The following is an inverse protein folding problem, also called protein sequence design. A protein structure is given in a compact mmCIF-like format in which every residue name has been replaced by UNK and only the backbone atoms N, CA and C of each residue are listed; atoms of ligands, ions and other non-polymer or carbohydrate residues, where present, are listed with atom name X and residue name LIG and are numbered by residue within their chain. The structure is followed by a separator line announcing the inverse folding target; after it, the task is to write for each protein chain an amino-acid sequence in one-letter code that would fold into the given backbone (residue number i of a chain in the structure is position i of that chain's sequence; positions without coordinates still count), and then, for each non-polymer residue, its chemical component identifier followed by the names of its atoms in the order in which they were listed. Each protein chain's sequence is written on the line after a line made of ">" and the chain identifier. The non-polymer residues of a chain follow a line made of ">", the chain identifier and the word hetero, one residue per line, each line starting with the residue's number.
data_IF_996982526951
#
_entry.id   IF_996982526951
#
_cell.length_a   1.000
_cell.length_b   1.000
_cell.length_c   1.000
_cell.angle_alpha   90.00
_cell.angle_beta   90.00
_cell.angle_gamma   90.00
#
_symmetry.space_group_name_H-M   'P 1'
#
loop_
_entity.id
_entity.type
_entity.pdbx_description
1 polymer ?
#
# COMPACT_ATOMS: atom_id res chain seq x y z
N UNK A 1 55.99 -1.88 17.19
CA UNK A 1 56.29 -0.94 16.73
C UNK A 1 55.69 0.02 15.73
N UNK A 2 54.89 0.91 16.23
CA UNK A 2 53.71 1.72 15.70
C UNK A 2 52.55 2.02 15.42
N UNK A 3 51.70 2.75 15.99
CA UNK A 3 50.50 3.12 15.82
C UNK A 3 50.19 3.67 14.63
N UNK A 4 49.02 3.68 13.71
CA UNK A 4 48.48 4.97 13.39
C UNK A 4 47.48 5.72 13.68
N UNK A 5 47.72 6.72 14.10
CA UNK A 5 46.82 8.09 14.54
C UNK A 5 46.22 9.09 13.07
N UNK A 6 45.16 9.10 13.07
CA UNK A 6 44.55 10.67 12.34
C UNK A 6 42.82 10.67 12.43
N UNK A 7 42.93 11.50 13.62
CA UNK A 7 42.67 12.98 13.74
C UNK A 7 41.12 13.18 13.03
N UNK A 8 39.80 13.55 13.63
CA UNK A 8 38.46 14.10 13.38
C UNK A 8 38.91 15.51 13.35
N UNK A 9 38.41 15.78 12.24
CA UNK A 9 38.39 18.24 11.98
C UNK A 9 36.91 18.24 12.84
N UNK A 10 37.10 19.10 13.81
CA UNK A 10 36.07 20.45 14.08
C UNK A 10 36.26 21.38 13.77
N UNK A 11 35.18 22.30 13.25
CA UNK A 11 34.89 23.43 12.06
C UNK A 11 34.40 24.37 13.24
N UNK A 12 34.84 25.20 14.01
CA UNK A 12 34.25 26.38 14.49
C UNK A 12 34.78 27.70 13.80
N UNK A 13 33.67 28.24 13.04
CA UNK A 13 33.54 29.73 12.95
C UNK A 13 33.53 30.94 14.00
N UNK A 14 34.39 32.21 14.35
CA UNK A 14 34.56 32.87 14.91
C UNK A 14 34.02 33.94 14.24
N UNK A 15 33.62 35.04 15.19
CA UNK A 15 32.28 36.06 14.42
C UNK A 15 33.78 37.39 15.16
N UNK A 16 33.50 38.33 13.73
CA UNK A 16 33.79 39.86 14.01
C UNK A 16 33.39 40.87 12.98
N UNK A 17 32.60 41.57 13.05
CA UNK A 17 33.00 43.10 12.95
C UNK A 17 31.86 43.98 12.36
N UNK A 18 31.76 45.37 13.25
CA UNK A 18 31.11 45.95 13.89
C UNK A 18 31.25 47.17 12.64
N UNK A 19 30.04 47.88 11.79
CA UNK A 19 30.25 49.07 11.56
C UNK A 19 28.51 49.88 11.07
N UNK A 20 28.50 50.94 12.25
CA UNK A 20 27.15 52.10 12.16
C UNK A 20 27.18 52.49 11.26
N UNK A 21 25.68 52.88 11.13
CA UNK A 21 25.34 54.07 9.89
C UNK A 21 23.63 53.85 10.05
N UNK A 22 23.44 55.62 10.10
CA UNK A 22 22.75 55.75 10.51
C UNK A 22 21.03 56.63 10.09
N UNK A 23 20.18 56.50 10.83
CA UNK A 23 18.68 57.55 10.12
C UNK A 23 18.25 57.47 8.98
N UNK A 24 16.98 56.93 8.60
CA UNK A 24 16.13 57.82 8.35
C UNK A 24 14.66 56.99 8.52
N UNK A 25 13.83 57.65 9.11
CA UNK A 25 12.38 57.75 9.08
C UNK A 25 11.68 58.27 8.57
N UNK A 26 10.72 57.65 7.83
CA UNK A 26 9.31 57.99 6.85
C UNK A 26 8.38 57.33 7.02
N UNK A 27 7.40 58.06 7.86
CA UNK A 27 6.15 57.64 8.17
C UNK A 27 5.16 58.02 7.17
N UNK A 28 4.31 56.50 6.61
CA UNK A 28 3.58 57.04 5.27
C UNK A 28 2.26 56.11 5.79
N UNK A 29 1.42 56.91 6.15
CA UNK A 29 -0.04 56.08 6.50
C UNK A 29 -0.65 56.02 5.30
N UNK A 30 -0.92 55.41 4.59
CA UNK A 30 -2.36 54.57 3.88
C UNK A 30 -2.89 53.46 4.05
N UNK A 31 -4.06 53.35 4.74
CA UNK A 31 -5.21 52.95 4.94
C UNK A 31 -6.21 52.36 3.60
N UNK A 32 -5.78 51.03 3.27
CA UNK A 32 -6.84 50.48 2.82
C UNK A 32 -6.21 49.15 2.56
N UNK A 33 -7.43 48.41 3.15
CA UNK A 33 -7.93 47.16 3.05
C UNK A 33 -7.49 45.97 3.58
N UNK A 34 -8.35 46.01 5.03
CA UNK A 34 -8.41 44.11 5.36
C UNK A 34 -8.73 43.27 4.86
N UNK A 35 -7.76 42.41 4.72
CA UNK A 35 -7.87 40.80 4.43
C UNK A 35 -6.07 40.18 4.57
N UNK A 36 -6.35 39.40 4.66
CA UNK A 36 -4.83 38.39 4.83
C UNK A 36 -3.89 38.96 6.23
N UNK A 37 -4.04 38.27 7.61
CA UNK A 37 -3.20 37.73 8.02
C UNK A 37 -3.91 37.51 9.40
N UNK A 38 -4.30 36.11 9.32
CA UNK A 38 -5.02 35.36 10.57
C UNK A 38 -5.11 33.80 10.44
N UNK A 39 -3.69 33.24 9.11
CA UNK A 39 -4.37 31.49 9.26
C UNK A 39 -2.63 31.58 8.72
N UNK A 40 -1.93 32.09 9.74
CA UNK A 40 -0.46 31.84 10.01
C UNK A 40 0.10 30.75 11.38
N UNK A 41 -0.87 30.02 11.19
CA UNK A 41 -1.22 28.36 11.94
C UNK A 41 -1.08 27.37 11.10
N UNK A 42 -0.83 26.67 9.65
CA UNK A 42 -0.94 25.85 9.36
C UNK A 42 0.09 25.45 8.81
N UNK A 43 1.39 25.82 8.34
CA UNK A 43 2.56 25.71 7.89
C UNK A 43 3.56 25.17 9.07
N UNK A 44 3.46 24.14 9.37
CA UNK A 44 4.02 23.02 9.82
C UNK A 44 3.43 21.79 9.35
N UNK A 45 3.07 21.41 8.74
CA UNK A 45 2.70 20.23 7.61
C UNK A 45 2.81 18.83 8.65
N UNK A 46 1.75 18.65 9.47
CA UNK A 46 2.14 17.09 10.07
C UNK A 46 2.50 16.57 9.09
N UNK A 47 4.08 16.37 8.98
CA UNK A 47 4.85 15.25 8.25
C UNK A 47 4.43 13.76 9.61
N UNK A 48 3.36 13.06 9.06
CA UNK A 48 3.67 11.91 9.98
C UNK A 48 4.35 11.52 9.64
N UNK A 49 5.61 11.06 10.26
CA UNK A 49 6.40 10.04 10.38
C UNK A 49 5.87 9.02 11.42
N UNK A 50 4.81 8.06 10.46
CA UNK A 50 4.47 6.56 11.10
C UNK A 50 6.47 6.06 10.94
N UNK A 51 7.15 6.20 12.07
CA UNK A 51 8.37 5.33 12.71
C UNK A 51 7.42 4.80 12.86
N UNK A 52 7.16 3.29 12.15
CA UNK A 52 6.19 2.15 13.29
C UNK A 52 7.43 1.64 14.41
N UNK A 53 6.81 2.23 15.22
CA UNK A 53 7.57 2.20 16.51
C UNK A 53 6.41 1.53 17.83
N UNK A 54 7.07 0.20 18.15
CA UNK A 54 6.09 -0.04 19.38
C UNK A 54 5.71 1.11 20.21
N UNK A 55 5.12 1.24 21.44
CA UNK A 55 4.75 2.03 22.46
C UNK A 55 5.81 2.53 23.49
N UNK A 56 6.80 1.95 22.88
CA UNK A 56 8.27 2.53 24.09
C UNK A 56 9.10 2.98 22.82
N UNK A 57 9.36 3.24 21.21
CA UNK A 57 9.75 3.87 20.28
C UNK A 57 10.55 2.89 19.73
N UNK A 58 10.60 1.28 19.87
CA UNK A 58 11.22 -0.07 19.23
C UNK A 58 10.81 -0.06 17.83
N UNK A 59 11.99 -0.64 16.63
CA UNK A 59 11.29 -1.26 15.31
C UNK A 59 10.07 -1.89 15.24
N UNK A 60 9.10 -2.04 14.99
CA UNK A 60 8.32 -3.11 14.87
C UNK A 60 8.46 -4.60 14.38
N UNK A 61 8.43 -5.52 14.72
CA UNK A 61 8.97 -6.75 14.59
C UNK A 61 7.53 -7.73 14.87
N UNK A 62 7.97 -9.32 13.96
CA UNK A 62 6.78 -9.23 13.53
C UNK A 62 5.76 -9.68 14.86
N UNK A 63 4.02 -9.53 14.33
CA UNK A 63 3.27 -9.72 15.20
C UNK A 63 2.84 -8.66 16.08
N UNK A 64 3.37 -7.10 16.41
CA UNK A 64 3.19 -5.64 16.69
C UNK A 64 1.77 -5.47 16.71
N UNK A 65 0.93 -5.01 17.41
CA UNK A 65 -0.31 -4.98 17.00
C UNK A 65 0.14 -2.86 17.14
N UNK A 66 0.20 -2.59 15.98
CA UNK A 66 -0.05 -1.45 15.26
C UNK A 66 -0.96 -0.40 15.98
N UNK A 67 -1.03 0.80 16.62
CA UNK A 67 -2.23 1.43 17.37
C UNK A 67 -2.26 2.63 16.23
N UNK A 68 -3.64 3.08 16.02
CA UNK A 68 -3.63 4.58 15.39
C UNK A 68 -3.98 5.73 16.52
N UNK A 69 -3.15 6.54 16.48
CA UNK A 69 -3.54 7.92 17.65
C UNK A 69 -4.29 9.05 16.55
N UNK A 70 -4.84 8.63 15.92
CA UNK A 70 -5.71 9.73 14.60
C UNK A 70 -7.25 9.54 15.42
N UNK A 71 -7.38 10.61 15.93
CA UNK A 71 -8.95 11.27 16.30
C UNK A 71 -9.81 11.28 15.19
N UNK A 72 -9.09 11.87 13.99
CA UNK A 72 -10.36 12.58 13.14
C UNK A 72 -10.11 11.26 12.05
N UNK A 73 -10.89 11.49 11.47
CA UNK A 73 -11.54 9.88 10.43
C UNK A 73 -11.01 10.70 9.19
N UNK A 74 -10.53 9.66 7.92
CA UNK A 74 -10.35 9.61 6.65
C UNK A 74 -11.75 9.77 5.66
N UNK A 75 -12.43 10.60 5.48
CA UNK A 75 -13.03 10.91 4.98
C UNK A 75 -13.77 11.12 3.47
N UNK A 76 -14.12 11.08 2.95
CA UNK A 76 -14.28 11.24 1.56
C UNK A 76 -15.85 12.53 1.43
N UNK A 77 -16.27 12.94 0.22
CA UNK A 77 -17.80 13.47 0.23
C UNK A 77 -18.50 12.96 0.40
N UNK A 78 -18.63 11.68 0.46
CA UNK A 78 -19.90 10.88 0.47
C UNK A 78 -20.66 10.46 1.69
N UNK A 79 -21.14 9.36 1.86
CA UNK A 79 -21.45 8.74 2.95
C UNK A 79 -20.94 8.07 3.43
N UNK A 80 -20.53 7.92 4.66
CA UNK A 80 -19.68 7.31 5.76
C UNK A 80 -20.59 5.88 6.22
N UNK A 81 -20.00 4.76 6.13
CA UNK A 81 -20.05 3.59 6.74
C UNK A 81 -19.53 3.08 7.66
N UNK A 82 -20.18 2.92 9.00
CA UNK A 82 -19.03 1.47 9.97
C UNK A 82 -19.09 0.30 9.82
N UNK A 83 -18.40 0.17 10.72
CA UNK A 83 -18.12 -1.32 10.50
C UNK A 83 -17.72 -1.77 11.92
N UNK A 84 -18.07 -2.85 12.79
CA UNK A 84 -17.41 -3.22 13.82
C UNK A 84 -17.97 -4.70 14.55
N UNK A 85 -16.82 -5.78 14.18
CA UNK A 85 -17.13 -6.91 14.90
C UNK A 85 -17.66 -7.26 16.05
N UNK A 86 -17.20 -6.53 17.11
CA UNK A 86 -18.38 -6.11 18.32
C UNK A 86 -19.56 -5.95 18.14
N UNK A 87 -20.27 -5.45 17.07
CA UNK A 87 -21.48 -5.35 16.91
C UNK A 87 -22.26 -6.44 16.94
N UNK A 88 -23.29 -6.47 17.18
CA UNK A 88 -24.56 -7.61 17.01
C UNK A 88 -25.33 -7.53 16.04
N UNK A 89 -24.63 -7.10 15.22
CA UNK A 89 -26.39 -6.60 14.65
C UNK A 89 -26.03 -5.93 12.45
N UNK A 90 -25.79 -6.99 11.31
CA UNK A 90 -26.22 -6.41 10.34
C UNK A 90 -27.36 -6.02 9.67
N UNK A 91 -28.58 -5.82 10.53
CA UNK A 91 -29.72 -4.84 9.97
C UNK A 91 -29.65 -3.20 10.81
N UNK A 92 -28.84 -3.09 11.36
CA UNK A 92 -27.91 -1.47 11.59
C UNK A 92 -27.91 -0.62 10.06
N UNK A 93 -28.18 0.46 10.31
CA UNK A 93 -28.10 1.35 8.63
C UNK A 93 -27.17 1.24 8.28
N UNK A 94 -25.94 1.23 9.65
CA UNK A 94 -24.08 1.47 9.11
C UNK A 94 -23.97 2.58 9.29
N UNK A 95 -25.03 3.95 8.76
CA UNK A 95 -24.43 5.41 8.92
C UNK A 95 -23.82 5.92 10.12
N UNK A 96 -24.16 5.22 11.45
CA UNK A 96 -23.22 5.98 12.29
C UNK A 96 -22.98 5.16 13.10
N UNK A 97 -21.84 5.72 14.29
CA UNK A 97 -20.96 4.63 15.24
C UNK A 97 -22.03 3.64 15.68
N UNK A 98 -23.03 4.55 16.48
CA UNK A 98 -24.18 3.57 17.19
C UNK A 98 -24.72 2.43 16.42
N UNK A 99 -24.95 2.78 15.25
CA UNK A 99 -26.02 1.40 14.33
C UNK A 99 -24.60 0.89 13.04
N UNK A 100 -23.51 0.28 13.54
CA UNK A 100 -22.31 0.05 12.56
C UNK A 100 -23.02 -1.56 12.13
N UNK A 101 -22.61 -1.66 10.87
CA UNK A 101 -22.25 -3.05 10.61
C UNK A 101 -21.61 -3.76 11.59
N UNK A 102 -21.69 -5.55 11.22
CA UNK A 102 -20.79 -6.13 11.65
C UNK A 102 -19.98 -7.07 10.97
N UNK A 103 -20.47 -7.77 9.86
CA UNK A 103 -19.66 -8.40 8.66
C UNK A 103 -19.09 -7.83 7.59
N UNK A 104 -18.06 -8.12 7.26
CA UNK A 104 -17.62 -8.19 5.39
C UNK A 104 -18.24 -8.46 4.60
N UNK A 105 -19.17 -9.38 4.82
CA UNK A 105 -20.38 -9.60 3.91
C UNK A 105 -21.34 -8.66 3.46
N UNK A 106 -21.88 -8.19 5.02
CA UNK A 106 -22.26 -7.12 4.55
C UNK A 106 -22.60 -6.13 3.70
N UNK A 107 -20.69 -5.70 4.04
CA UNK A 107 -19.74 -4.27 3.12
C UNK A 107 -20.17 -4.82 1.63
N UNK A 108 -19.55 -6.32 1.08
CA UNK A 108 -19.67 -6.93 -0.23
C UNK A 108 -21.32 -7.02 -0.99
N UNK A 109 -22.24 -6.71 0.06
CA UNK A 109 -23.08 -7.06 -0.68
C UNK A 109 -23.95 -5.32 -1.01
N UNK A 110 -23.54 -4.65 -0.17
CA UNK A 110 -23.62 -2.80 -0.60
C UNK A 110 -22.95 -2.41 -1.78
N UNK A 111 -23.75 -1.78 -2.57
CA UNK A 111 -22.94 -0.51 -3.39
C UNK A 111 -22.73 0.85 -3.21
N UNK A 112 -21.45 0.81 -3.26
CA UNK A 112 -21.49 2.25 -3.14
C UNK A 112 -21.48 3.73 -4.13
N UNK A 113 -21.20 4.59 -3.66
CA UNK A 113 -21.68 6.06 -4.96
C UNK A 113 -19.89 6.66 -4.37
N UNK A 114 -19.69 7.50 -5.15
CA UNK A 114 -18.72 8.48 -5.13
C UNK A 114 -18.16 9.18 -4.45
N UNK A 115 -17.32 8.91 -3.57
CA UNK A 115 -16.64 9.17 -2.06
C UNK A 115 -17.34 9.00 -1.12
N UNK A 116 -17.69 7.79 -1.08
CA UNK A 116 -18.59 6.51 -0.07
C UNK A 116 -16.78 6.48 0.94
N UNK A 117 -17.28 6.31 2.20
CA UNK A 117 -15.93 5.55 3.19
C UNK A 117 -16.79 4.40 4.04
N UNK A 118 -15.66 3.48 4.12
CA UNK A 118 -16.08 2.47 4.84
C UNK A 118 -15.20 2.44 5.78
N UNK A 119 -15.56 2.19 7.44
CA UNK A 119 -14.67 2.97 8.54
C UNK A 119 -14.41 1.46 9.24
N UNK A 120 -13.78 0.83 9.64
CA UNK A 120 -13.78 -0.06 10.75
C UNK A 120 -13.02 -0.12 11.76
N UNK A 121 -13.89 -0.28 12.61
CA UNK A 121 -13.19 0.32 14.34
C UNK A 121 -12.38 -0.79 14.78
N UNK A 122 -11.61 0.35 15.49
CA UNK A 122 -10.24 -0.38 15.98
C UNK A 122 -10.43 -0.99 16.79
N UNK A 123 -9.39 -1.82 17.25
CA UNK A 123 -9.30 -3.16 17.82
C UNK A 123 -10.65 -4.32 17.29
N UNK A 124 -10.70 -4.01 15.98
CA UNK A 124 -12.05 -5.07 16.04
C UNK A 124 -11.17 -6.26 14.62
N UNK A 125 -11.92 -7.36 14.79
CA UNK A 125 -10.97 -8.57 14.02
C UNK A 125 -12.01 -9.09 13.03
N UNK A 126 -11.85 -9.15 12.63
CA UNK A 126 -12.52 -10.26 10.81
C UNK A 126 -11.98 -11.27 10.28
N UNK A 127 -11.86 -12.37 10.73
CA UNK A 127 -11.19 -13.80 10.18
C UNK A 127 -11.50 -14.48 8.85
N UNK A 128 -10.79 -14.88 8.06
CA UNK A 128 -11.47 -15.60 6.87
C UNK A 128 -12.42 -14.90 5.88
N UNK A 129 -12.03 -14.01 6.14
CA UNK A 129 -13.61 -13.27 4.56
C UNK A 129 -12.22 -12.27 4.10
N UNK A 130 -12.66 -12.26 2.18
CA UNK A 130 -12.83 -11.37 1.86
C UNK A 130 -13.29 -10.06 2.06
N UNK A 131 -13.03 -8.86 1.64
CA UNK A 131 -13.51 -7.89 1.53
C UNK A 131 -13.30 -7.09 0.14
N UNK A 132 -14.46 -7.28 -0.92
CA UNK A 132 -14.45 -6.75 -2.54
C UNK A 132 -15.41 -6.02 -2.53
N UNK A 133 -15.37 -4.72 -1.55
CA UNK A 133 -16.61 -3.45 -1.37
C UNK A 133 -17.14 -3.34 -3.37
N UNK A 134 -17.84 -2.85 -3.47
CA UNK A 134 -18.35 -2.54 -5.11
C UNK A 134 -18.74 -0.92 -5.90
N UNK A 135 -17.44 -0.23 -5.71
CA UNK A 135 -17.76 1.11 -6.22
C UNK A 135 -16.67 1.72 -6.35
N UNK A 136 -16.69 2.65 -7.47
CA UNK A 136 -15.41 3.80 -7.41
C UNK A 136 -15.09 4.68 -6.83
N UNK A 137 -14.11 5.19 -6.60
CA UNK A 137 -13.61 6.24 -5.65
C UNK A 137 -14.29 6.14 -4.07
N UNK A 138 -13.60 5.24 -3.76
CA UNK A 138 -13.99 4.63 -2.40
C UNK A 138 -12.67 5.20 -1.17
N UNK A 139 -13.09 5.52 -0.50
CA UNK A 139 -12.05 5.06 0.96
C UNK A 139 -12.47 4.44 1.93
N UNK A 140 -11.83 3.52 2.21
CA UNK A 140 -11.51 2.36 3.15
C UNK A 140 -10.29 2.62 4.39
N UNK A 141 -11.05 2.77 5.78
CA UNK A 141 -10.19 3.11 6.35
C UNK A 141 -11.19 2.50 7.93
N UNK A 142 -9.96 3.16 9.18
CA UNK A 142 -10.47 3.28 10.21
C UNK A 142 -11.35 4.71 11.23
N UNK A 143 -11.97 3.74 12.16
CA UNK A 143 -12.42 4.97 13.25
C UNK A 143 -12.24 4.56 14.43
N UNK A 144 -11.84 5.36 15.53
CA UNK A 144 -11.60 5.50 16.83
C UNK A 144 -9.78 4.97 16.87
N UNK A 145 -9.69 5.76 17.71
CA UNK A 145 -8.37 5.42 18.38
C UNK A 145 -7.55 3.74 18.58
N UNK A 146 -6.83 3.69 19.05
CA UNK A 146 -6.07 1.68 19.44
C UNK A 146 -5.93 1.42 18.45
N UNK A 147 -5.39 0.28 18.83
CA UNK A 147 -5.51 -1.20 17.76
C UNK A 147 -5.55 -0.88 16.39
N UNK A 148 -5.24 -1.26 15.29
CA UNK A 148 -6.02 -1.10 13.95
C UNK A 148 -6.43 -2.12 13.97
N UNK A 149 -7.78 -1.94 12.83
CA UNK A 149 -8.67 -3.11 12.94
C UNK A 149 -8.04 -4.30 12.16
N UNK A 150 -8.21 -4.99 12.44
CA UNK A 150 -7.36 -6.70 12.09
C UNK A 150 -8.65 -6.97 11.20
N UNK A 151 -8.11 -7.29 9.87
CA UNK A 151 -8.31 -8.07 8.73
C UNK A 151 -7.46 -9.68 8.15
N UNK A 152 -8.02 -10.60 8.51
CA UNK A 152 -6.91 -11.52 8.72
C UNK A 152 -7.50 -12.56 7.94
N UNK A 153 -7.04 -13.12 6.51
CA UNK A 153 -7.19 -14.39 5.71
C UNK A 153 -6.93 -15.53 6.27
N UNK A 154 -6.18 -15.50 7.20
CA UNK A 154 -5.77 -17.30 7.99
C UNK A 154 -5.36 -18.24 7.04
N UNK A 155 -4.83 -17.44 5.67
CA UNK A 155 -4.57 -19.04 4.22
C UNK A 155 -6.07 -19.88 3.62
N UNK A 156 -6.92 -18.80 4.41
CA UNK A 156 -7.94 -19.86 3.80
C UNK A 156 -8.15 -19.15 2.62
N UNK A 157 -8.37 -18.26 2.72
CA UNK A 157 -9.03 -17.13 1.53
C UNK A 157 -7.44 -16.83 0.66
N UNK A 158 -7.71 -16.49 -0.70
CA UNK A 158 -6.72 -15.86 -1.83
C UNK A 158 -6.25 -14.41 -1.51
N UNK A 159 -7.23 -13.49 -0.96
CA UNK A 159 -7.30 -12.59 -1.00
C UNK A 159 -7.71 -11.75 0.36
N UNK A 160 -7.22 -11.15 0.80
CA UNK A 160 -8.34 -10.21 2.34
C UNK A 160 -8.88 -8.98 1.71
N UNK A 161 -8.63 -8.14 0.84
CA UNK A 161 -9.07 -7.00 0.21
C UNK A 161 -8.88 -7.25 -1.49
N UNK A 162 -9.84 -7.28 -2.20
CA UNK A 162 -9.92 -7.81 -3.49
C UNK A 162 -10.25 -6.13 -3.80
N UNK A 163 -9.98 -5.86 -5.15
CA UNK A 163 -10.15 -4.99 -6.40
C UNK A 163 -10.18 -5.15 -7.27
N UNK A 164 -11.73 -5.20 -8.24
CA UNK A 164 -10.99 -5.52 -9.61
C UNK A 164 -11.63 -4.59 -10.52
N UNK A 165 -10.65 -3.92 -11.31
CA UNK A 165 -11.43 -2.96 -12.52
C UNK A 165 -12.08 -1.54 -11.93
N UNK A 166 -11.49 -1.33 -10.63
CA UNK A 166 -12.08 -0.19 -9.97
C UNK A 166 -11.25 1.12 -10.12
N UNK A 167 -11.36 2.20 -9.97
CA UNK A 167 -10.46 3.90 -9.67
C UNK A 167 -11.09 4.55 -8.40
N UNK A 168 -9.87 5.22 -8.36
CA UNK A 168 -10.12 6.27 -7.27
C UNK A 168 -9.77 5.55 -5.81
N UNK A 169 -9.38 4.20 -5.45
CA UNK A 169 -9.19 3.80 -4.08
C UNK A 169 -8.06 4.65 -3.53
N UNK A 170 -8.67 4.65 -1.92
CA UNK A 170 -7.97 5.18 -0.76
C UNK A 170 -8.07 4.04 0.40
N UNK A 171 -6.76 3.54 0.91
CA UNK A 171 -7.01 2.41 1.69
C UNK A 171 -6.15 3.23 2.85
N UNK A 172 -6.61 2.62 4.09
CA UNK A 172 -5.33 3.52 5.22
C UNK A 172 -6.12 2.69 6.50
N UNK A 173 -4.85 2.83 7.45
CA UNK A 173 -4.92 2.33 8.90
C UNK A 173 -5.78 0.57 9.03
N UNK A 174 -5.48 0.35 8.43
CA UNK A 174 -5.59 -1.43 8.56
C UNK A 174 -4.63 -2.23 8.44
N UNK A 175 -4.40 -3.14 9.37
CA UNK A 175 -3.36 -4.31 9.93
C UNK A 175 -4.29 -5.46 9.33
N UNK A 176 -3.49 -6.38 7.97
CA UNK A 176 -3.51 -6.94 7.03
C UNK A 176 -2.79 -8.14 7.00
N UNK A 177 -3.47 -9.69 7.35
CA UNK A 177 -2.42 -10.29 6.98
C UNK A 177 -3.13 -12.10 6.45
N UNK A 178 -2.42 -12.41 5.82
CA UNK A 178 -2.97 -13.84 5.37
C UNK A 178 -2.24 -15.04 5.39
N UNK A 179 -1.85 -15.56 6.96
CA UNK A 179 -0.57 -16.45 7.55
C UNK A 179 -1.24 -18.27 7.54
N UNK A 180 -0.84 -19.00 6.54
CA UNK A 180 -0.95 -20.31 7.04
C UNK A 180 -0.59 -20.56 8.36
N UNK A 181 -2.18 -21.15 8.69
CA UNK A 181 -1.68 -21.71 10.03
C UNK A 181 -0.46 -22.50 10.32
N UNK A 182 0.29 -21.89 10.91
CA UNK A 182 1.74 -23.34 11.25
C UNK A 182 2.57 -22.98 10.91
N UNK A 183 2.69 -21.53 9.91
CA UNK A 183 3.99 -21.24 8.73
C UNK A 183 4.90 -20.37 9.64
N UNK A 184 5.80 -21.21 10.07
CA UNK A 184 7.11 -20.28 10.63
C UNK A 184 8.12 -19.47 9.74
N UNK A 185 8.06 -19.69 8.43
CA UNK A 185 8.57 -19.01 7.02
C UNK A 185 9.30 -20.02 6.41
N UNK A 186 9.66 -21.21 6.65
CA UNK A 186 10.32 -22.27 6.43
C UNK A 186 10.10 -23.30 5.78
N UNK A 187 8.09 -23.43 5.85
CA UNK A 187 7.59 -24.52 5.24
C UNK A 187 6.98 -24.46 3.82
N UNK A 188 7.91 -24.59 2.62
CA UNK A 188 7.47 -24.18 1.53
C UNK A 188 6.33 -25.09 0.61
N UNK A 189 5.81 -26.10 1.74
CA UNK A 189 4.74 -26.76 1.48
C UNK A 189 3.38 -25.95 1.78
N UNK A 190 3.34 -24.85 2.72
CA UNK A 190 2.10 -24.25 2.85
C UNK A 190 1.83 -23.14 2.25
N UNK A 191 2.93 -22.92 1.19
CA UNK A 191 2.78 -21.55 0.76
C UNK A 191 1.91 -21.92 -0.34
N UNK A 192 0.35 -20.70 -0.64
CA UNK A 192 -0.24 -21.04 -1.46
C UNK A 192 -0.63 -19.83 -2.32
N UNK A 193 -1.57 -19.63 -3.48
CA UNK A 193 -2.14 -18.42 -3.80
C UNK A 193 -2.68 -17.52 -2.83
N UNK A 194 -1.70 -16.48 -1.90
CA UNK A 194 -2.01 -15.76 -1.29
C UNK A 194 -2.10 -13.82 -0.90
N UNK A 195 -2.62 -13.03 -0.85
CA UNK A 195 -2.50 -12.12 -1.30
C UNK A 195 -3.52 -10.91 0.45
N UNK A 196 -2.33 -10.51 0.48
CA UNK A 196 -2.81 -9.11 1.37
C UNK A 196 -4.18 -8.49 0.47
N UNK A 197 -3.84 -7.36 -0.05
CA UNK A 197 -4.09 -6.18 -0.94
C UNK A 197 -3.62 -6.98 -2.37
N UNK A 198 -5.07 -7.38 -3.50
CA UNK A 198 -4.94 -7.99 -4.71
C UNK A 198 -6.06 -6.66 -5.48
N UNK A 199 -5.32 -5.87 -6.10
CA UNK A 199 -5.92 -5.03 -7.19
C UNK A 199 -5.46 -5.45 -8.51
N UNK A 200 -6.70 -5.58 -8.88
CA UNK A 200 -6.84 -6.74 -10.49
C UNK A 200 -7.19 -5.64 -11.32
N UNK A 201 -6.50 -5.63 -12.51
CA UNK A 201 -6.80 -4.97 -13.69
C UNK A 201 -7.26 -6.00 -15.01
N UNK A 202 -7.98 -5.86 -15.53
CA UNK A 202 -8.82 -6.59 -17.05
C UNK A 202 -9.92 -5.70 -17.92
N UNK A 203 -9.43 -5.82 -18.94
CA UNK A 203 -9.95 -5.27 -20.40
C UNK A 203 -10.77 -3.74 -19.61
N UNK A 204 -9.80 -2.79 -19.10
CA UNK A 204 -10.41 -1.38 -18.50
C UNK A 204 -9.93 -0.20 -18.54
N UNK A 205 -8.71 -0.39 -19.64
CA UNK A 205 -7.98 0.70 -19.92
C UNK A 205 -7.11 1.31 -19.08
N UNK A 206 -7.53 2.64 -18.62
CA UNK A 206 -6.82 3.49 -17.22
C UNK A 206 -7.42 2.97 -16.14
N UNK A 207 -6.47 2.68 -15.24
CA UNK A 207 -6.69 1.89 -13.64
C UNK A 207 -6.06 3.24 -12.88
N UNK A 208 -6.72 4.19 -12.56
CA UNK A 208 -5.81 5.55 -11.87
C UNK A 208 -6.41 5.58 -11.05
N UNK A 209 -5.70 6.47 -9.71
CA UNK A 209 -6.12 6.64 -8.24
C UNK A 209 -6.06 5.70 -7.36
N UNK A 210 -4.38 5.40 -6.83
CA UNK A 210 -4.56 4.37 -5.61
C UNK A 210 -4.00 5.14 -4.59
N UNK A 211 -4.18 5.04 -3.41
CA UNK A 211 -3.27 6.09 -2.21
C UNK A 211 -3.46 4.43 -1.23
N UNK A 212 -2.31 3.98 -1.27
CA UNK A 212 -2.16 3.28 -0.09
C UNK A 212 -1.51 3.56 1.17
N UNK A 213 -1.57 3.74 2.02
CA UNK A 213 -1.12 4.00 3.15
C UNK A 213 -1.53 3.74 4.36
N UNK A 214 -0.24 4.24 5.44
CA UNK A 214 -0.68 3.84 7.00
C UNK A 214 -1.07 2.42 7.31
N UNK A 215 -0.78 1.69 6.26
CA UNK A 215 -1.17 0.01 6.14
C UNK A 215 -0.33 -0.97 7.33
N UNK A 216 -0.39 -1.71 7.77
CA UNK A 216 0.73 -2.56 8.33
C UNK A 216 0.27 -4.17 7.62
N UNK A 217 0.64 -4.44 6.62
CA UNK A 217 0.70 -5.84 5.92
C UNK A 217 1.86 -6.58 6.00
N UNK A 218 1.29 -7.76 6.48
CA UNK A 218 1.97 -9.01 7.32
C UNK A 218 1.72 -10.36 6.57
N UNK A 219 2.62 -10.78 7.37
CA UNK A 219 2.16 -12.27 7.04
C UNK A 219 1.32 -13.30 5.88
N UNK A 220 1.94 -12.87 4.96
CA UNK A 220 1.27 -13.13 3.93
C UNK A 220 1.70 -14.10 3.32
N UNK A 221 1.24 -15.93 3.36
CA UNK A 221 2.38 -16.92 2.80
C UNK A 221 1.97 -16.94 1.68
N UNK A 222 2.35 -16.40 0.54
CA UNK A 222 1.96 -16.70 -0.79
C UNK A 222 3.33 -17.58 -1.50
N UNK A 223 3.16 -18.24 -2.53
CA UNK A 223 3.54 -18.98 -3.13
C UNK A 223 4.99 -18.54 -4.30
N UNK A 224 5.83 -19.12 -4.28
CA UNK A 224 6.95 -18.65 -5.57
C UNK A 224 6.78 -19.26 -6.69
N UNK A 225 6.66 -18.37 -7.34
CA UNK A 225 6.94 -19.21 -8.80
C UNK A 225 8.04 -18.37 -9.56
N UNK A 226 9.14 -18.49 -9.81
CA UNK A 226 10.10 -18.53 -10.61
C UNK A 226 10.09 -18.37 -11.96
N UNK A 227 10.78 -16.96 -12.82
CA UNK A 227 9.64 -16.84 -14.21
C UNK A 227 10.87 -17.93 -14.83
N UNK A 228 12.23 -18.40 -14.32
CA UNK A 228 13.10 -19.16 -15.07
C UNK A 228 13.62 -20.25 -14.12
N UNK A 229 15.14 -20.94 -14.28
CA UNK A 229 15.35 -21.68 -13.31
C UNK A 229 15.43 -23.38 -13.90
N UNK A 230 16.24 -24.14 -12.91
CA UNK A 230 16.39 -25.89 -13.10
C UNK A 230 16.27 -26.27 -12.05
N UNK A 231 16.06 -27.06 -11.49
CA UNK A 231 15.35 -27.85 -10.57
C UNK A 231 14.40 -29.18 -10.26
N UNK A 232 14.04 -29.66 -9.39
CA UNK A 232 12.89 -30.43 -9.33
C UNK A 232 11.88 -28.97 -8.15
N UNK A 233 11.01 -28.44 -8.99
CA UNK A 233 9.85 -28.20 -7.81
C UNK A 233 9.68 -28.02 -6.43
N UNK A 234 10.29 -27.50 -5.44
CA UNK A 234 9.65 -27.90 -3.81
C UNK A 234 8.56 -27.65 -3.94
N UNK A 235 7.54 -28.05 -2.78
CA UNK A 235 5.81 -27.78 -2.77
C UNK A 235 6.36 -26.13 -2.41
N UNK A 236 5.28 -25.25 -2.91
CA UNK A 236 5.37 -24.04 -2.63
C UNK A 236 6.43 -23.18 -3.72
N UNK A 237 7.37 -23.38 -4.47
CA UNK A 237 8.13 -23.18 -4.90
C UNK A 237 8.13 -23.93 -6.30
N UNK A 238 8.06 -23.35 -6.98
CA UNK A 238 7.95 -23.55 -8.78
C UNK A 238 8.78 -22.94 -9.37
N UNK A 239 9.56 -23.46 -10.66
CA UNK A 239 10.66 -23.02 -11.45
C UNK A 239 9.43 -22.71 -13.17
N UNK A 240 10.41 -22.14 -13.60
CA UNK A 240 10.14 -21.67 -14.92
C UNK A 240 8.38 -21.78 -15.48
N UNK A 241 7.70 -20.86 -14.40
CA UNK A 241 6.62 -20.25 -14.50
C UNK A 241 5.72 -19.19 -16.08
N UNK A 242 7.37 -18.74 -16.61
CA UNK A 242 7.40 -18.09 -17.43
C UNK A 242 6.90 -16.39 -16.90
N UNK A 243 6.85 -14.88 -17.62
CA UNK A 243 6.68 -13.89 -16.85
C UNK A 243 5.29 -13.74 -16.32
N UNK A 244 4.10 -14.19 -17.07
CA UNK A 244 2.87 -14.11 -16.53
C UNK A 244 2.28 -14.79 -15.14
N UNK A 245 2.99 -15.92 -15.27
CA UNK A 245 2.72 -16.57 -14.03
C UNK A 245 3.26 -16.76 -12.79
N UNK A 246 4.70 -15.89 -12.89
CA UNK A 246 5.42 -15.97 -11.97
C UNK A 246 5.54 -13.89 -11.04
N UNK A 247 5.87 -13.94 -9.68
CA UNK A 247 5.71 -12.79 -9.03
C UNK A 247 4.17 -12.84 -8.88
N UNK A 248 3.16 -13.49 -8.58
CA UNK A 248 1.54 -13.34 -8.69
C UNK A 248 1.20 -13.22 -6.78
N UNK A 249 2.11 -13.50 -6.35
CA UNK A 249 1.55 -13.14 -4.96
C UNK A 249 2.63 -12.84 -3.24
N UNK A 250 1.95 -12.30 -2.92
CA UNK A 250 2.74 -10.72 -1.72
C UNK A 250 1.48 -10.06 -0.88
N UNK A 251 2.38 -9.45 -0.15
CA UNK A 251 1.37 -8.31 0.69
C UNK A 251 0.10 -7.28 0.06
N UNK A 252 0.92 -6.17 -0.94
CA UNK A 252 0.27 -5.02 -2.26
C UNK A 252 0.75 -6.14 -3.51
N UNK A 253 -0.30 -6.15 -4.04
CA UNK A 253 0.11 -6.71 -5.57
C UNK A 253 -1.00 -6.24 -6.46
N UNK A 254 -0.12 -5.09 -7.60
CA UNK A 254 -1.38 -4.82 -8.70
C UNK A 254 -1.25 -5.92 -9.91
N UNK A 255 -1.92 -6.39 -10.26
CA UNK A 255 -2.15 -7.39 -11.48
C UNK A 255 -3.05 -7.23 -12.81
N UNK A 256 -2.24 -7.24 -13.72
CA UNK A 256 -3.14 -7.15 -14.99
C UNK A 256 -3.09 -8.10 -15.54
N UNK A 257 -4.36 -8.79 -15.58
CA UNK A 257 -4.81 -10.33 -15.70
C UNK A 257 -4.96 -10.33 -17.41
N UNK A 258 -4.90 -11.32 -18.07
CA UNK A 258 -4.76 -11.71 -19.69
C UNK A 258 -5.86 -11.04 -19.94
N UNK A 259 -5.47 -10.17 -20.99
CA UNK A 259 -6.49 -9.45 -22.14
C UNK A 259 -7.49 -10.23 -22.60
N UNK A 260 -8.67 -9.88 -22.85
CA UNK A 260 -9.84 -10.55 -23.82
C UNK A 260 -9.87 -9.94 -24.95
N UNK A 261 -9.89 -8.43 -24.97
CA UNK A 261 -9.80 -7.06 -25.89
C UNK A 261 -7.88 -6.40 -26.27
N UNK A 262 -8.08 -5.49 -27.50
CA UNK A 262 -6.45 -5.34 -27.81
C UNK A 262 -6.92 -3.95 -26.94
N UNK A 263 -7.30 -3.76 -26.20
CA UNK A 263 -7.12 -2.29 -25.30
C UNK A 263 -6.46 -2.32 -23.83
N UNK A 264 -5.26 -1.89 -23.73
CA UNK A 264 -3.92 -1.50 -23.02
C UNK A 264 -5.20 -1.50 -21.92
N UNK A 265 -4.52 -2.50 -20.74
CA UNK A 265 -5.32 -2.55 -19.22
C UNK A 265 -3.62 -1.46 -18.49
N UNK A 266 -3.49 -0.98 -17.87
CA UNK A 266 -2.24 0.03 -17.24
C UNK A 266 -2.91 0.90 -15.64
N UNK A 267 -2.14 0.40 -14.95
CA UNK A 267 -2.15 1.38 -13.38
C UNK A 267 -1.40 2.78 -13.64
N UNK A 268 -2.26 4.29 -13.07
CA UNK A 268 -1.56 5.27 -13.26
C UNK A 268 -2.31 5.92 -11.98
N UNK A 269 -1.38 7.13 -11.33
CA UNK A 269 -1.45 8.02 -10.35
C UNK A 269 -1.34 6.53 -9.09
N UNK A 270 -0.22 6.14 -9.04
CA UNK A 270 -0.66 5.18 -7.34
C UNK A 270 0.16 5.71 -6.22
N UNK A 271 -0.02 5.80 -5.17
CA UNK A 271 0.83 6.30 -4.29
C UNK A 271 0.71 5.43 -2.92
N UNK A 272 1.96 4.59 -3.04
CA UNK A 272 1.81 3.51 -1.58
C UNK A 272 2.74 4.17 -0.49
N UNK A 273 2.39 4.39 0.36
CA UNK A 273 3.38 5.49 1.10
C UNK A 273 3.06 4.91 3.29
N UNK A 274 4.16 5.58 3.61
CA UNK A 274 4.18 5.36 5.25
C UNK A 274 3.40 4.13 5.59
N UNK A 275 3.82 2.63 4.46
CA UNK A 275 3.53 1.26 5.28
C UNK A 275 4.38 0.71 5.85
N UNK A 276 3.69 -0.03 6.75
CA UNK A 276 4.51 -1.27 7.57
C UNK A 276 3.90 -2.66 6.44
N UNK A 277 5.52 -2.96 5.93
CA UNK A 277 5.03 -4.34 4.86
C UNK A 277 5.96 -5.50 5.80
N UNK A 278 5.92 -6.25 6.46
CA UNK A 278 6.63 -7.12 7.02
C UNK A 278 6.28 -8.43 6.53
N UNK A 279 6.93 -9.47 6.14
CA UNK A 279 7.15 -11.33 6.64
C UNK A 279 5.91 -11.71 5.30
N UNK A 280 5.87 -11.09 4.38
CA UNK A 280 4.95 -11.19 2.99
C UNK A 280 5.88 -12.42 1.94
N UNK A 281 5.43 -13.29 1.18
CA UNK A 281 5.90 -14.32 0.33
C UNK A 281 4.65 -14.13 -0.93
N UNK A 282 5.32 -13.83 -2.00
CA UNK A 282 6.12 -13.82 -2.81
C UNK A 282 7.22 -12.77 -2.21
N UNK A 283 6.37 -11.44 -2.24
CA UNK A 283 7.05 -10.09 -2.16
C UNK A 283 6.20 -8.90 -1.25
N UNK A 284 6.69 -8.13 -0.90
CA UNK A 284 6.22 -7.00 -0.61
C UNK A 284 5.55 -6.20 -1.17
N UNK A 285 5.59 -5.15 -2.07
CA UNK A 285 5.04 -4.55 -3.32
C UNK A 285 4.74 -4.91 -4.80
N UNK A 286 4.38 -6.10 -5.76
CA UNK A 286 4.19 -6.16 -6.80
C UNK A 286 3.48 -5.16 -8.05
N UNK A 287 4.05 -4.64 -8.65
CA UNK A 287 3.33 -4.24 -10.05
C UNK A 287 3.64 -5.59 -10.98
N UNK A 288 2.80 -6.11 -11.62
CA UNK A 288 2.57 -6.90 -12.89
C UNK A 288 1.98 -6.83 -14.07
N UNK A 289 2.38 -6.43 -15.69
CA UNK A 289 1.91 -6.52 -16.62
C UNK A 289 1.60 -7.24 -17.56
N UNK A 290 0.97 -7.62 -17.86
CA UNK A 290 0.68 -8.60 -18.84
C UNK A 290 2.10 -8.80 -20.14
N UNK A 291 2.55 -9.69 -19.81
CA UNK A 291 3.52 -9.99 -21.32
C UNK A 291 3.22 -10.96 -22.57
N UNK A 292 1.86 -11.66 -22.26
CA UNK A 292 1.48 -12.31 -23.58
C UNK A 292 2.10 -13.77 -23.46
N UNK A 293 3.30 -14.50 -23.46
CA UNK A 293 3.51 -15.52 -23.17
C UNK A 293 2.84 -16.82 -23.43
N UNK A 294 1.34 -16.46 -23.68
CA UNK A 294 0.59 -17.50 -24.50
C UNK A 294 0.46 -17.67 -26.00
N UNK A 295 1.08 -16.58 -26.23
CA UNK A 295 1.14 -16.06 -28.02
C UNK A 295 0.26 -15.48 -28.34
N UNK A 296 0.02 -14.59 -27.60
CA UNK A 296 -1.15 -13.56 -27.99
C UNK A 296 0.01 -12.22 -28.45
N UNK A 297 -1.05 -11.49 -29.43
CA UNK A 297 0.02 -10.45 -29.74
C UNK A 297 -0.15 -9.40 -29.01
N UNK A 298 -0.93 -9.11 -27.89
CA UNK A 298 -1.14 -7.80 -26.93
C UNK A 298 -0.05 -8.40 -25.64
N UNK A 299 0.77 -7.87 -25.94
CA UNK A 299 1.68 -7.86 -25.08
C UNK A 299 2.57 -6.65 -24.12
N UNK A 300 1.82 -6.13 -23.43
CA UNK A 300 2.17 -4.76 -22.64
C UNK A 300 3.39 -4.25 -21.93
N UNK A 301 3.61 -5.65 -21.02
CA UNK A 301 4.71 -5.05 -20.60
C UNK A 301 6.46 -5.44 -20.96
N UNK A 302 6.24 -5.99 -22.62
CA UNK A 302 7.64 -6.70 -22.98
C UNK A 302 7.83 -4.93 -24.10
N UNK A 303 9.24 -4.56 -23.68
CA UNK A 303 9.95 -3.57 -24.10
C UNK A 303 10.70 -3.24 -25.40
N UNK A 304 10.50 -4.73 -26.00
CA UNK A 304 11.67 -5.28 -27.09
C UNK A 304 10.64 -5.57 -27.90
N UNK A 305 10.86 -5.23 -29.10
CA UNK A 305 9.74 -5.93 -30.41
C UNK A 305 10.75 -6.80 -30.65
N UNK A 306 10.82 -8.36 -31.11
CA UNK A 306 11.68 -9.89 -31.61
C UNK A 306 12.54 -9.53 -32.78
N UNK A 307 12.94 -8.16 -33.05
CA UNK A 307 13.97 -8.13 -34.08
C UNK A 307 14.30 -7.23 -34.45
N UNK A 308 14.58 -6.02 -33.11
CA UNK A 308 15.41 -4.92 -32.75
C UNK A 308 16.34 -4.94 -32.55
N UNK A 309 17.52 -4.37 -33.11
CA UNK A 309 19.09 -4.84 -32.87
C UNK A 309 19.77 -3.92 -32.02
N UNK A 310 19.02 -3.12 -31.29
CA UNK A 310 19.35 -1.91 -30.08
C UNK A 310 18.57 -0.91 -29.71
N UNK A 311 16.88 -1.25 -29.82
CA UNK A 311 15.90 -0.18 -29.66
C UNK A 311 14.85 -1.12 -28.74
N UNK A 312 15.29 -0.85 -27.24
CA UNK A 312 13.78 -0.96 -26.67
C UNK A 312 12.72 -0.09 -26.72
N UNK A 313 12.34 -0.35 -27.92
CA UNK A 313 10.49 0.47 -28.04
C UNK A 313 10.16 -0.69 -29.00
N UNK A 314 9.49 -1.11 -28.33
CA UNK A 314 7.44 -1.94 -28.66
C UNK A 314 7.03 -0.43 -29.22
N UNK A 315 5.56 -0.62 -29.51
CA UNK A 315 4.89 -0.07 -30.19
C UNK A 315 3.68 -0.96 -29.07
N UNK A 316 4.06 -1.75 -28.74
CA UNK A 316 2.86 -2.39 -27.45
C UNK A 316 2.80 -2.02 -25.92
N UNK A 317 4.27 -1.21 -25.88
CA UNK A 317 4.67 -1.35 -24.67
C UNK A 317 4.22 -0.47 -24.13
N UNK A 318 3.02 -0.61 -23.06
CA UNK A 318 2.06 0.32 -22.35
C UNK A 318 2.54 0.22 -20.64
N UNK A 319 3.02 1.39 -20.39
CA UNK A 319 3.45 0.59 -18.59
C UNK A 319 2.53 1.16 -18.11
N UNK A 320 2.87 1.11 -16.62
CA UNK A 320 2.76 1.86 -15.61
C UNK A 320 3.01 3.10 -15.30
N UNK A 321 2.00 4.08 -15.06
CA UNK A 321 2.41 5.43 -14.80
C UNK A 321 2.61 6.09 -13.60
N UNK A 322 2.72 7.05 -13.25
CA UNK A 322 3.02 7.65 -12.01
C UNK A 322 3.08 7.09 -10.84
N UNK A 323 3.69 5.76 -10.71
CA UNK A 323 4.14 5.06 -9.15
C UNK A 323 5.03 5.74 -8.35
N UNK A 324 4.32 5.92 -7.00
CA UNK A 324 5.24 6.69 -5.85
C UNK A 324 5.44 5.38 -5.10
N UNK A 325 6.14 5.33 -4.64
CA UNK A 325 6.76 4.31 -3.57
C UNK A 325 7.59 5.32 -2.34
N UNK A 326 7.14 5.35 -1.38
CA UNK A 326 7.98 6.70 -0.28
C UNK A 326 7.36 6.14 1.21
N UNK A 327 8.55 6.43 2.20
CA UNK A 327 8.40 5.89 3.20
C UNK A 327 7.83 4.98 4.21
N UNK A 328 7.99 3.73 3.19
CA UNK A 328 7.70 2.49 3.48
C UNK A 328 8.60 1.61 4.20
N UNK A 329 8.27 1.21 5.49
CA UNK A 329 9.31 0.23 6.44
C UNK A 329 8.91 -1.61 5.42
N UNK A 330 9.99 -1.75 4.81
CA UNK A 330 10.10 -3.25 4.27
C UNK A 330 11.03 -3.99 5.09
N UNK A 331 10.01 -4.72 5.55
CA UNK A 331 11.15 -5.85 6.13
C UNK A 331 10.51 -7.44 6.09
N UNK A 332 11.41 -8.27 5.64
CA UNK A 332 11.38 -9.69 5.54
C UNK A 332 11.99 -10.89 5.77
N UNK A 333 12.76 -10.53 7.25
CA UNK A 333 13.86 -11.23 7.77
C UNK A 333 13.27 -12.67 8.03
N UNK A 334 11.89 -12.83 8.25
CA UNK A 334 11.51 -14.41 8.61
C UNK A 334 10.91 -14.77 8.27
N UNK A 335 11.46 -15.28 6.66
CA UNK A 335 10.95 -15.59 5.40
C UNK A 335 11.96 -16.46 4.61
N UNK A 336 11.25 -17.36 3.54
CA UNK A 336 12.33 -18.06 2.63
C UNK A 336 13.60 -17.42 1.73
N UNK A 337 12.42 -16.31 1.40
CA UNK A 337 12.94 -15.27 -0.16
C UNK A 337 12.89 -13.39 -0.15
N UNK A 338 13.48 -13.05 -0.91
CA UNK A 338 13.83 -11.90 -0.92
C UNK A 338 12.66 -10.56 -1.32
N UNK A 339 13.27 -9.35 -0.46
CA UNK A 339 12.83 -8.65 -0.83
C UNK A 339 12.87 -8.07 -2.52
N UNK A 340 11.54 -7.97 -3.09
CA UNK A 340 12.15 -7.38 -4.57
C UNK A 340 10.47 -6.12 -4.92
N UNK A 341 10.86 -4.99 -5.16
CA UNK A 341 10.25 -4.33 -5.75
C UNK A 341 10.25 -4.41 -6.86
N UNK A 342 9.29 -4.83 -7.72
CA UNK A 342 9.05 -5.15 -8.87
C UNK A 342 8.15 -4.07 -9.44
N UNK A 343 8.98 -3.23 -11.03
CA UNK A 343 7.88 -2.16 -11.17
C UNK A 343 8.32 -2.54 -12.71
#
# INVERSE_FOLDING_TARGET
>A
MIKKLFFRRKFLISLSFFSFICFLFISINSKTVQAETKLTTNIDTIIQEITATDKKGEKVDNGTNLTSSISERPAGTGQIYYVDSRSCNDHNSGKSVSQPWKTINKINQASFGPGDSILFRSGSVWSGQTLSPKGNNLIISSYDTGVLPKLEGRGTIEDVIQLKNQTSIDISNLDISNQVTGFTGKEGDRLKNLHGIHIIGQDSGELANYKLHNLYVHDVTGDVKWIGGSGKDKSGIAYKNGWDRSKNTGGIVFDIQKPRTKQATFFKDVSIKNNVISNNSYGGIIFKQWDGTDGSNEKWASREDANATNDYISAKWVPHRKIIIENNYINQKNLIMLVMVFI
#
